data_IF_941261001155
#
_entry.id   IF_941261001155
#
_cell.length_a   1.000
_cell.length_b   1.000
_cell.length_c   1.000
_cell.angle_alpha   90.00
_cell.angle_beta   90.00
_cell.angle_gamma   90.00
#
_symmetry.space_group_name_H-M   'P 1'
#
loop_
_entity.id
_entity.type
_entity.pdbx_description
1 polymer ?
#
# COMPACT_ATOMS: atom_id res chain seq x y z
N UNK A 1 7.00 -36.03 -23.43
CA UNK A 1 7.99 -34.67 -22.51
C UNK A 1 7.88 -35.09 -20.98
N UNK A 2 9.24 -35.31 -20.50
CA UNK A 2 9.67 -35.76 -19.25
C UNK A 2 9.49 -34.48 -19.01
N UNK A 3 8.28 -34.36 -17.68
CA UNK A 3 8.33 -33.31 -16.56
C UNK A 3 9.84 -33.36 -16.13
N UNK A 4 10.40 -32.18 -15.45
CA UNK A 4 11.48 -32.28 -14.71
C UNK A 4 10.90 -32.27 -13.51
N UNK A 5 11.10 -32.89 -12.52
CA UNK A 5 10.42 -32.73 -11.26
C UNK A 5 11.47 -31.54 -10.57
N UNK A 6 11.27 -30.32 -10.13
CA UNK A 6 12.11 -29.23 -9.44
C UNK A 6 12.60 -30.55 -8.23
N UNK A 7 14.06 -30.40 -7.54
CA UNK A 7 14.76 -31.27 -6.76
C UNK A 7 14.99 -29.93 -5.63
N UNK A 8 14.61 -28.94 -5.66
CA UNK A 8 14.68 -27.47 -4.46
C UNK A 8 13.38 -27.58 -3.89
N UNK A 9 13.52 -27.22 -2.55
CA UNK A 9 12.32 -27.20 -1.69
C UNK A 9 12.15 -25.68 -1.87
N UNK A 10 10.93 -24.99 -1.90
CA UNK A 10 10.13 -24.01 -1.81
C UNK A 10 10.05 -23.38 -0.53
N UNK A 11 10.95 -21.78 -0.06
CA UNK A 11 10.76 -21.65 1.14
C UNK A 11 8.69 -22.04 1.61
N UNK A 12 8.38 -21.87 3.06
CA UNK A 12 7.53 -22.45 3.90
C UNK A 12 6.62 -21.34 3.38
N UNK A 13 6.48 -19.79 3.37
CA UNK A 13 5.79 -18.94 2.96
C UNK A 13 5.65 -18.96 1.11
N UNK A 14 6.41 -19.78 0.28
CA UNK A 14 6.07 -19.27 -0.70
C UNK A 14 5.35 -21.12 -0.83
N UNK A 15 5.52 -22.03 -0.29
CA UNK A 15 4.33 -22.91 -0.56
C UNK A 15 3.36 -22.80 -0.03
N UNK A 16 2.49 -21.24 0.62
CA UNK A 16 1.51 -21.03 1.07
C UNK A 16 0.76 -19.92 0.13
N UNK A 17 1.79 -19.52 -0.43
CA UNK A 17 1.51 -18.20 -1.76
C UNK A 17 1.08 -19.31 -2.83
N UNK A 18 -0.23 -19.53 -2.53
CA UNK A 18 -1.27 -20.66 -4.05
C UNK A 18 -2.06 -19.11 -4.30
N UNK A 19 -1.27 -17.91 -5.26
CA UNK A 19 -1.79 -16.64 -5.55
C UNK A 19 -3.17 -17.53 -6.33
N UNK A 20 -4.58 -16.98 -5.53
CA UNK A 20 -5.83 -17.21 -6.39
C UNK A 20 -5.63 -16.43 -7.88
N UNK A 21 -5.57 -17.50 -8.97
CA UNK A 21 -5.76 -17.18 -9.83
C UNK A 21 -7.30 -15.97 -10.20
N UNK A 22 -6.26 -14.50 -9.88
CA UNK A 22 -7.24 -13.10 -10.01
C UNK A 22 -7.43 -12.79 -11.68
N UNK A 23 -7.49 -14.17 -12.18
CA UNK A 23 -8.59 -14.49 -13.55
C UNK A 23 -9.97 -15.31 -13.29
N UNK A 24 -10.17 -13.83 -12.65
CA UNK A 24 -11.71 -14.48 -12.56
C UNK A 24 -12.23 -14.51 -14.66
N UNK A 25 -12.20 -15.50 -15.12
CA UNK A 25 -12.21 -15.55 -16.21
C UNK A 25 -13.80 -15.35 -16.60
N UNK A 26 -14.15 -14.23 -17.32
CA UNK A 26 -15.43 -13.79 -17.36
C UNK A 26 -15.80 -14.54 -18.18
N UNK A 27 -16.91 -15.71 -17.25
CA UNK A 27 -17.72 -16.30 -17.83
C UNK A 27 -18.93 -15.62 -18.56
N UNK A 28 -18.90 -15.61 -19.85
CA UNK A 28 -20.01 -15.50 -20.94
C UNK A 28 -19.76 -14.06 -20.86
N UNK A 29 -21.56 -13.25 -20.84
CA UNK A 29 -21.75 -11.55 -21.12
C UNK A 29 -21.62 -10.95 -19.54
N UNK A 30 -20.80 -11.85 -18.89
CA UNK A 30 -20.31 -10.97 -17.36
C UNK A 30 -19.45 -9.66 -17.44
N UNK A 31 -20.39 -8.78 -17.04
CA UNK A 31 -19.83 -7.49 -16.69
C UNK A 31 -18.82 -7.31 -15.94
N UNK A 32 -17.75 -6.83 -16.30
CA UNK A 32 -16.52 -6.93 -15.16
C UNK A 32 -15.88 -5.46 -14.39
N UNK A 33 -16.78 -5.94 -13.16
CA UNK A 33 -16.35 -4.59 -12.45
C UNK A 33 -15.29 -4.55 -11.31
N UNK A 34 -14.40 -6.12 -11.57
CA UNK A 34 -13.43 -6.81 -10.09
C UNK A 34 -11.96 -5.78 -10.33
N UNK A 35 -11.75 -4.91 -11.50
CA UNK A 35 -10.58 -4.90 -11.79
C UNK A 35 -10.50 -3.11 -11.76
N UNK A 36 -9.91 -1.90 -11.51
CA UNK A 36 -9.69 -1.09 -11.32
C UNK A 36 -8.60 -0.29 -12.16
N UNK A 37 -9.05 -1.01 -13.70
CA UNK A 37 -7.68 -0.70 -14.93
C UNK A 37 -8.94 0.90 -15.51
N UNK A 38 -8.04 1.46 -15.50
CA UNK A 38 -8.52 3.14 -16.55
C UNK A 38 -8.67 2.51 -17.58
N UNK A 39 -9.64 3.34 -18.62
CA UNK A 39 -10.27 2.76 -19.95
C UNK A 39 -8.74 3.51 -20.57
N UNK A 40 -8.46 2.81 -21.58
CA UNK A 40 -7.61 2.88 -22.55
C UNK A 40 -7.48 4.21 -23.08
N UNK A 41 -8.61 4.79 -23.89
CA UNK A 41 -8.80 5.72 -24.70
C UNK A 41 -9.10 7.04 -23.59
N UNK A 42 -8.93 6.82 -22.22
CA UNK A 42 -8.95 8.03 -21.29
C UNK A 42 -7.57 8.30 -20.89
N UNK A 43 -6.08 7.32 -21.12
CA UNK A 43 -5.28 7.97 -20.60
C UNK A 43 -4.30 8.85 -21.59
N UNK A 44 -3.93 9.92 -20.85
CA UNK A 44 -3.23 10.71 -21.49
C UNK A 44 -2.13 10.39 -22.64
N UNK A 45 -2.14 10.60 -23.65
CA UNK A 45 -0.90 10.63 -24.54
C UNK A 45 0.19 10.99 -24.33
N UNK A 46 0.84 10.47 -23.11
CA UNK A 46 1.98 11.24 -22.61
C UNK A 46 3.97 10.70 -23.14
N UNK A 47 3.64 9.32 -24.25
CA UNK A 47 4.51 8.24 -24.17
C UNK A 47 5.56 8.48 -25.12
N UNK A 48 5.22 9.76 -26.28
CA UNK A 48 5.71 9.99 -27.01
C UNK A 48 6.81 11.22 -26.81
N UNK A 49 6.23 12.15 -26.04
CA UNK A 49 6.63 12.99 -25.13
C UNK A 49 7.53 12.45 -23.69
N UNK A 50 7.55 11.78 -22.96
CA UNK A 50 7.85 10.89 -22.20
C UNK A 50 9.38 10.20 -23.25
N UNK A 51 9.28 9.84 -24.13
CA UNK A 51 9.75 8.80 -25.22
C UNK A 51 11.08 10.12 -26.00
N UNK A 52 10.84 10.90 -26.36
CA UNK A 52 11.64 11.97 -26.64
C UNK A 52 12.73 12.50 -25.68
N UNK A 53 11.77 12.87 -24.56
CA UNK A 53 12.85 13.26 -23.30
C UNK A 53 13.46 12.67 -22.66
N UNK A 54 13.09 10.99 -22.97
CA UNK A 54 14.06 10.08 -22.23
C UNK A 54 14.96 10.09 -23.61
N UNK A 55 15.40 10.23 -24.62
CA UNK A 55 16.04 10.10 -25.82
C UNK A 55 17.18 10.92 -25.81
N UNK A 56 16.85 12.34 -25.36
CA UNK A 56 17.56 13.11 -25.43
C UNK A 56 18.48 13.37 -24.14
N UNK A 57 18.63 12.50 -23.15
CA UNK A 57 19.23 12.03 -21.78
C UNK A 57 20.17 10.56 -22.38
N UNK A 58 21.48 10.27 -22.60
CA UNK A 58 21.98 9.50 -22.90
C UNK A 58 22.51 9.01 -21.36
N UNK A 59 22.25 8.89 -20.54
CA UNK A 59 22.52 8.51 -19.45
C UNK A 59 20.96 7.95 -18.68
N UNK A 60 19.93 8.43 -19.60
CA UNK A 60 18.63 7.37 -19.28
C UNK A 60 19.01 5.24 -19.21
N UNK A 61 19.82 5.31 -20.25
CA UNK A 61 20.47 4.25 -20.47
C UNK A 61 21.37 3.37 -19.52
N UNK A 62 21.72 3.75 -18.47
CA UNK A 62 22.56 3.65 -17.36
C UNK A 62 22.16 2.87 -16.38
N UNK A 63 22.80 2.80 -15.27
CA UNK A 63 21.99 2.76 -13.74
C UNK A 63 22.05 4.14 -13.18
N UNK A 64 20.69 3.70 -12.67
CA UNK A 64 20.16 5.24 -11.94
C UNK A 64 20.85 5.17 -10.07
N UNK A 65 20.47 6.06 -9.78
CA UNK A 65 20.98 6.31 -8.42
C UNK A 65 19.85 5.62 -7.58
N UNK A 66 20.16 5.32 -6.22
CA UNK A 66 20.12 4.02 -5.46
C UNK A 66 18.48 4.77 -5.42
N UNK A 67 17.98 5.92 -5.03
CA UNK A 67 16.84 6.05 -4.19
C UNK A 67 15.97 6.77 -5.27
N UNK A 68 16.67 6.81 -6.58
CA UNK A 68 15.56 7.54 -7.75
C UNK A 68 16.32 8.81 -7.80
N UNK A 69 16.16 9.04 -9.15
CA UNK A 69 16.43 10.54 -10.18
C UNK A 69 16.64 11.94 -8.71
N UNK A 70 17.34 12.57 -9.25
CA UNK A 70 17.06 13.86 -7.88
C UNK A 70 16.53 14.83 -8.64
N UNK A 71 15.99 14.90 -9.51
CA UNK A 71 15.31 15.80 -10.56
C UNK A 71 14.07 15.32 -9.98
N UNK A 72 13.17 13.77 -10.52
CA UNK A 72 12.26 13.52 -10.16
C UNK A 72 11.52 13.62 -8.41
N UNK A 73 13.02 13.08 -7.50
CA UNK A 73 12.59 13.18 -6.00
C UNK A 73 12.18 14.60 -5.47
N UNK A 74 13.04 15.92 -5.92
CA UNK A 74 12.26 16.92 -5.91
C UNK A 74 10.89 17.34 -6.51
N UNK A 75 10.82 16.75 -7.94
CA UNK A 75 9.63 17.08 -8.44
C UNK A 75 8.47 16.62 -7.14
N UNK A 76 8.62 14.85 -6.84
CA UNK A 76 7.78 14.32 -5.97
C UNK A 76 7.38 15.20 -4.82
N UNK A 77 8.42 15.88 -4.25
CA UNK A 77 8.67 16.94 -2.92
C UNK A 77 7.16 17.61 -3.23
N UNK A 78 7.58 18.80 -4.05
CA UNK A 78 7.04 19.73 -4.60
C UNK A 78 5.56 19.36 -5.11
N UNK A 79 5.25 18.01 -5.49
CA UNK A 79 4.13 17.50 -5.65
C UNK A 79 3.41 17.21 -4.43
N UNK A 80 3.95 16.66 -2.99
CA UNK A 80 3.70 16.55 -2.00
C UNK A 80 3.43 17.92 -1.21
N UNK A 81 4.12 18.99 -0.92
CA UNK A 81 3.76 20.16 -0.80
C UNK A 81 2.54 20.60 -1.36
N UNK A 82 1.83 20.35 -2.50
CA UNK A 82 0.52 20.87 -2.81
C UNK A 82 -0.19 20.63 -1.71
N UNK A 83 -0.64 19.27 -1.26
CA UNK A 83 -1.31 18.57 -0.31
C UNK A 83 -0.70 19.36 1.21
N UNK A 84 0.46 19.95 1.72
CA UNK A 84 1.10 20.66 2.67
C UNK A 84 1.46 19.31 3.61
N UNK A 85 1.72 18.50 2.65
CA UNK A 85 2.91 18.00 3.08
C UNK A 85 4.22 18.14 3.07
N UNK A 86 5.04 18.12 3.99
CA UNK A 86 6.24 18.77 4.11
C UNK A 86 7.20 17.68 3.75
N UNK A 87 8.34 17.71 2.70
CA UNK A 87 8.91 16.42 3.10
C UNK A 87 10.30 17.16 1.74
N UNK A 88 11.23 16.39 2.69
CA UNK A 88 12.75 16.37 1.87
C UNK A 88 12.81 15.37 1.04
N UNK A 89 13.95 15.79 -0.04
CA UNK A 89 14.05 14.41 -1.01
C UNK A 89 14.84 13.61 -0.12
N UNK A 90 15.78 13.26 0.99
CA UNK A 90 15.85 12.00 1.77
C UNK A 90 14.87 11.58 2.07
N UNK A 91 13.79 12.27 2.54
CA UNK A 91 12.40 11.21 2.47
C UNK A 91 11.86 10.55 1.39
N UNK A 92 12.19 11.14 0.39
CA UNK A 92 11.84 10.24 -1.25
C UNK A 92 12.85 8.78 -1.65
N UNK A 93 11.99 7.93 -1.65
CA UNK A 93 12.32 6.81 -2.41
C UNK A 93 11.81 6.27 -3.39
N UNK A 94 12.24 5.93 -4.56
CA UNK A 94 11.30 5.85 -6.10
C UNK A 94 11.64 4.16 -6.15
N UNK A 95 10.37 3.87 -5.63
CA UNK A 95 10.01 2.19 -5.82
C UNK A 95 9.88 1.51 -7.37
N UNK A 96 10.00 0.86 -7.65
CA UNK A 96 8.73 -0.19 -8.18
C UNK A 96 7.52 -0.43 -8.34
N UNK A 97 6.36 0.67 -7.82
CA UNK A 97 5.29 0.69 -7.16
C UNK A 97 5.14 0.24 -5.74
N UNK A 98 3.82 1.14 -5.63
CA UNK A 98 3.48 0.63 -4.15
C UNK A 98 4.10 -0.58 -3.68
N UNK A 99 3.48 -1.50 -4.17
CA UNK A 99 3.08 -2.84 -3.79
C UNK A 99 4.98 -3.39 -3.23
N UNK A 100 5.78 -2.61 -4.13
CA UNK A 100 7.39 -2.81 -3.28
C UNK A 100 7.85 -1.97 -2.78
N UNK A 101 6.98 -0.70 -2.56
CA UNK A 101 7.13 0.13 -1.06
C UNK A 101 6.34 -0.73 -0.10
N UNK A 102 5.30 -1.21 -0.06
CA UNK A 102 4.79 -2.11 1.04
C UNK A 102 6.11 -3.62 1.59
N UNK A 103 6.33 -4.01 0.47
CA UNK A 103 7.26 -5.01 0.81
C UNK A 103 8.67 -4.47 1.46
N UNK A 104 8.64 -3.77 1.07
CA UNK A 104 10.11 -2.92 1.74
C UNK A 104 9.83 -2.26 3.05
N UNK A 105 8.70 -2.12 3.61
CA UNK A 105 8.08 -1.44 4.73
C UNK A 105 7.76 -2.68 5.41
N UNK A 106 7.67 -3.63 5.18
CA UNK A 106 7.48 -5.14 5.87
C UNK A 106 8.52 -5.15 6.20
N UNK A 107 9.60 -5.68 5.45
CA UNK A 107 10.73 -5.97 6.20
C UNK A 107 11.71 -5.22 6.58
N UNK A 108 11.54 -4.01 6.35
CA UNK A 108 12.04 -2.50 7.71
C UNK A 108 11.58 -2.94 9.24
N UNK A 109 10.25 -2.99 8.97
CA UNK A 109 9.43 -3.05 10.77
C UNK A 109 9.00 -4.40 10.87
N UNK A 110 9.09 -5.34 10.27
CA UNK A 110 7.99 -6.65 10.43
C UNK A 110 8.93 -7.81 10.89
N UNK A 111 9.16 -8.79 11.85
CA UNK A 111 9.50 -9.97 12.13
C UNK A 111 8.61 -10.42 11.47
N UNK A 112 9.28 -11.85 11.52
CA UNK A 112 7.91 -13.11 11.60
C UNK A 112 7.15 -12.99 12.80
N UNK A 113 5.54 -12.94 12.67
CA UNK A 113 4.56 -13.51 13.79
C UNK A 113 4.33 -12.09 13.87
N UNK A 114 4.95 -10.81 14.08
CA UNK A 114 4.30 -9.66 14.53
C UNK A 114 3.03 -9.36 13.64
N UNK A 115 2.28 -8.37 14.75
CA UNK A 115 0.92 -7.34 14.44
C UNK A 115 0.94 -6.66 13.41
N UNK A 116 0.00 -6.42 12.48
CA UNK A 116 -0.37 -5.34 11.46
C UNK A 116 -1.56 -5.08 11.60
N UNK A 117 -2.06 -4.43 11.90
CA UNK A 117 -3.39 -3.35 12.07
C UNK A 117 -3.76 -2.99 10.58
N UNK A 118 -4.98 -3.37 10.45
CA UNK A 118 -5.47 -3.04 9.13
C UNK A 118 -7.02 -3.11 8.96
N UNK A 119 -7.63 -2.23 8.16
CA UNK A 119 -9.28 -2.19 8.11
C UNK A 119 -9.87 -3.47 7.62
N UNK A 120 -10.80 -4.15 7.91
CA UNK A 120 -12.10 -4.91 7.45
C UNK A 120 -13.08 -4.46 6.90
N UNK A 121 -13.43 -4.72 5.32
CA UNK A 121 -12.33 -5.35 4.64
C UNK A 121 -11.40 -4.63 4.42
N UNK A 122 -10.13 -5.14 3.84
CA UNK A 122 -8.92 -4.21 3.11
C UNK A 122 -8.74 -4.75 1.50
N UNK A 123 -7.82 -4.20 1.24
CA UNK A 123 -7.26 -4.33 -0.21
C UNK A 123 -6.26 -5.27 0.06
N UNK A 124 -6.84 -6.42 -0.91
CA UNK A 124 -6.06 -7.88 -0.93
C UNK A 124 -4.92 -7.82 -1.26
N UNK A 125 -4.18 -7.27 -2.44
CA UNK A 125 -3.44 -7.61 -2.63
C UNK A 125 -1.94 -7.47 -1.28
N UNK A 126 -2.46 -6.32 -0.60
CA UNK A 126 -1.77 -6.21 0.79
C UNK A 126 -1.82 -6.47 1.39
N UNK A 127 -2.94 -7.29 1.85
CA UNK A 127 -3.24 -8.96 2.71
C UNK A 127 -2.13 -10.41 2.28
N UNK A 128 -1.57 -10.36 0.75
CA UNK A 128 -0.67 -11.04 0.58
C UNK A 128 0.64 -10.74 0.75
N UNK A 129 1.53 -9.42 0.17
CA UNK A 129 2.52 -8.56 0.67
C UNK A 129 2.82 -9.13 2.36
N UNK A 130 1.32 -8.61 3.05
CA UNK A 130 1.66 -8.89 5.03
C UNK A 130 1.85 -9.91 5.37
N UNK A 131 0.97 -11.62 4.68
CA UNK A 131 0.94 -12.47 4.76
C UNK A 131 2.70 -13.25 4.33
N UNK A 132 3.31 -12.81 3.13
CA UNK A 132 4.55 -12.91 2.59
C UNK A 132 5.45 -12.65 3.73
N UNK A 133 5.33 -11.68 4.21
CA UNK A 133 6.05 -10.63 5.83
C UNK A 133 5.70 -11.86 6.85
N UNK A 134 4.94 -12.96 6.85
CA UNK A 134 4.96 -14.13 8.09
C UNK A 134 3.74 -13.14 9.31
N UNK A 135 3.28 -11.66 8.89
CA UNK A 135 2.48 -11.05 9.34
C UNK A 135 1.28 -11.43 10.05
N UNK A 136 0.92 -11.64 11.31
CA UNK A 136 -0.53 -12.06 11.81
C UNK A 136 -1.74 -10.39 11.91
N UNK A 137 -2.66 -10.64 12.01
CA UNK A 137 -3.84 -9.48 11.46
C UNK A 137 -4.34 -9.17 12.88
N UNK A 138 -4.18 -7.65 13.34
CA UNK A 138 -5.72 -6.71 13.78
C UNK A 138 -6.38 -6.24 13.16
N UNK A 139 -7.10 -7.03 12.96
CA UNK A 139 -8.45 -6.29 12.24
C UNK A 139 -9.65 -5.47 12.80
N UNK A 140 -9.76 -4.24 12.33
CA UNK A 140 -10.77 -3.07 12.73
C UNK A 140 -11.61 -3.09 11.67
N UNK A 141 -13.06 -3.24 12.23
CA UNK A 141 -14.23 -2.85 11.17
C UNK A 141 -14.43 -2.04 10.75
N UNK A 142 -14.69 -0.83 9.34
CA UNK A 142 -15.09 0.42 9.04
C UNK A 142 -16.42 0.47 9.19
N UNK A 143 -16.27 2.27 9.82
CA UNK A 143 -18.01 2.50 9.63
C UNK A 143 -17.87 3.82 8.36
N UNK A 144 -18.86 4.05 8.33
CA UNK A 144 -18.90 5.86 7.36
C UNK A 144 -17.82 6.30 7.60
N UNK A 145 -16.81 6.93 8.71
CA UNK A 145 -16.29 7.64 8.90
C UNK A 145 -14.46 6.96 8.77
N UNK A 146 -14.40 5.42 7.96
CA UNK A 146 -13.11 5.16 8.42
C UNK A 146 -12.89 4.14 9.35
N UNK A 147 -12.06 3.60 9.39
CA UNK A 147 -11.46 2.10 10.66
C UNK A 147 -11.94 3.05 11.63
N UNK A 148 -12.44 2.20 12.75
CA UNK A 148 -13.05 2.48 14.43
C UNK A 148 -12.18 2.36 15.03
N UNK A 149 -11.49 3.68 15.24
CA UNK A 149 -10.05 4.27 16.15
C UNK A 149 -10.73 3.86 17.59
N UNK A 150 -11.84 4.19 18.12
CA UNK A 150 -12.53 3.63 19.45
C UNK A 150 -12.28 2.28 19.58
N UNK A 151 -12.86 1.24 18.71
CA UNK A 151 -12.50 0.04 18.80
C UNK A 151 -10.84 -0.42 18.84
N UNK A 152 -10.15 0.05 17.64
CA UNK A 152 -8.40 0.01 17.52
C UNK A 152 -8.04 0.45 19.20
N UNK A 153 -8.35 1.49 20.05
CA UNK A 153 -7.82 1.89 21.15
C UNK A 153 -8.06 0.71 21.64
N UNK A 154 -9.14 0.61 22.17
CA UNK A 154 -9.95 -1.00 22.85
C UNK A 154 -8.96 -1.95 23.21
N UNK A 155 -8.80 -2.53 22.11
CA UNK A 155 -8.12 -3.50 20.87
C UNK A 155 -6.51 -3.61 21.86
N UNK A 156 -6.09 -2.23 21.60
CA UNK A 156 -4.59 -1.90 21.98
C UNK A 156 -4.28 -1.71 23.04
N UNK A 157 -5.17 -1.30 24.35
CA UNK A 157 -5.10 -0.95 25.40
C UNK A 157 -5.22 -2.67 26.37
N UNK A 158 -6.27 -3.88 25.77
CA UNK A 158 -6.73 -5.18 26.05
C UNK A 158 -5.22 -5.77 25.77
N UNK A 159 -4.68 -5.47 24.56
CA UNK A 159 -3.29 -6.44 24.40
C UNK A 159 -2.23 -5.42 25.70
N UNK A 160 -1.64 -4.50 25.62
CA UNK A 160 -0.94 -3.94 26.34
C UNK A 160 -0.94 -4.37 27.74
N UNK A 161 -2.53 -4.63 28.38
CA UNK A 161 -2.61 -4.70 29.91
C UNK A 161 -2.43 -6.49 29.94
N UNK A 162 -2.70 -7.01 29.13
CA UNK A 162 -2.82 -8.71 29.09
C UNK A 162 -1.04 -9.07 28.67
N UNK A 163 -0.04 -8.09 28.40
CA UNK A 163 1.01 -8.61 28.13
C UNK A 163 1.46 -8.76 26.73
N UNK A 164 0.31 -9.07 26.00
CA UNK A 164 0.21 -9.36 24.32
C UNK A 164 1.72 -8.59 23.40
N UNK A 165 2.12 -9.38 22.56
CA UNK A 165 2.82 -8.82 21.43
C UNK A 165 2.03 -7.23 20.88
N UNK A 166 2.30 -5.91 20.98
CA UNK A 166 1.67 -4.81 20.68
C UNK A 166 2.15 -4.98 18.80
N UNK A 167 1.09 -4.32 18.26
CA UNK A 167 1.62 -4.23 16.31
C UNK A 167 2.49 -3.35 16.11
N UNK A 168 3.13 -3.37 15.13
CA UNK A 168 4.56 -2.36 14.64
C UNK A 168 4.20 -1.71 13.88
N UNK A 169 2.77 -2.31 12.85
CA UNK A 169 2.72 -0.95 11.52
C UNK A 169 1.12 -1.68 11.74
N UNK A 170 0.81 0.37 11.04
CA UNK A 170 -1.12 -0.03 10.37
C UNK A 170 -0.78 -0.09 9.55
N UNK A 171 -1.87 -0.62 7.94
CA UNK A 171 -2.00 -0.40 6.70
C UNK A 171 -3.06 0.24 6.72
N UNK A 172 -3.44 1.18 5.60
CA UNK A 172 -4.58 1.73 5.20
C UNK A 172 -4.35 2.27 4.28
N UNK A 173 -6.08 2.36 3.30
CA UNK A 173 -5.64 3.17 1.81
C UNK A 173 -7.32 3.67 2.53
N UNK A 174 -6.54 5.47 3.20
CA UNK A 174 -7.70 6.39 3.62
C UNK A 174 -8.37 7.00 2.79
N UNK A 175 -8.10 7.19 1.39
CA UNK A 175 -8.96 8.06 0.64
C UNK A 175 -9.45 7.01 -0.60
N UNK A 176 -10.70 7.14 -0.63
CA UNK A 176 -11.95 6.32 -1.32
C UNK A 176 -11.58 4.90 -0.95
N UNK A 177 -11.39 3.96 0.27
CA UNK A 177 -10.58 2.84 0.73
C UNK A 177 -10.87 1.74 -0.28
N UNK A 178 -10.52 1.07 -0.50
CA UNK A 178 -10.49 -0.07 -1.63
C UNK A 178 -10.67 -1.40 -0.59
N UNK A 179 -11.94 -2.06 -0.32
CA UNK A 179 -12.81 -2.04 -1.60
C UNK A 179 -13.70 -1.22 -1.31
N UNK A 180 -14.32 -0.72 -0.11
CA UNK A 180 -15.33 0.25 0.60
C UNK A 180 -15.85 1.21 -0.51
N UNK A 181 -14.31 1.96 -0.65
CA UNK A 181 -15.07 3.70 -1.26
C UNK A 181 -14.92 4.63 -0.53
N UNK A 182 -14.84 3.82 0.86
CA UNK A 182 -14.96 5.22 2.18
C UNK A 182 -13.78 5.73 1.97
N UNK A 183 -14.03 7.64 2.47
CA UNK A 183 -12.70 8.15 3.22
C UNK A 183 -13.04 8.75 4.18
N UNK A 184 -11.60 8.16 4.85
CA UNK A 184 -11.46 8.33 6.41
C UNK A 184 -11.52 10.04 7.28
N UNK A 185 -12.67 10.04 7.68
CA UNK A 185 -12.28 11.53 8.36
C UNK A 185 -11.66 12.22 9.14
N UNK A 186 -11.12 13.16 8.78
CA UNK A 186 -9.97 14.07 9.61
C UNK A 186 -10.24 14.05 11.08
N UNK A 187 -11.01 13.61 12.03
CA UNK A 187 -11.36 13.16 12.92
C UNK A 187 -10.37 11.93 13.33
N UNK A 188 -10.83 10.75 12.38
CA UNK A 188 -10.35 9.10 12.87
C UNK A 188 -8.90 9.45 12.23
N UNK A 189 -8.23 10.30 11.29
CA UNK A 189 -7.11 10.54 10.69
C UNK A 189 -6.13 10.84 11.91
N UNK A 190 -6.59 12.10 12.53
CA UNK A 190 -5.98 12.67 14.41
C UNK A 190 -5.74 11.49 14.77
N UNK A 191 -7.08 10.58 15.36
CA UNK A 191 -7.23 9.52 16.76
C UNK A 191 -6.33 8.50 16.31
N UNK A 192 -5.90 7.72 14.59
CA UNK A 192 -4.74 6.81 14.41
C UNK A 192 -3.76 7.49 14.27
N UNK A 193 -3.03 9.07 14.34
CA UNK A 193 -1.95 9.03 14.44
C UNK A 193 -1.56 9.78 16.08
N UNK A 194 -2.89 9.98 16.85
CA UNK A 194 -2.52 9.90 18.11
C UNK A 194 -2.42 8.29 18.35
N UNK A 195 -2.88 7.51 17.97
CA UNK A 195 -2.70 5.72 18.54
C UNK A 195 -1.20 5.70 18.03
N UNK A 196 -0.51 5.71 17.23
CA UNK A 196 0.09 5.50 16.64
C UNK A 196 1.90 5.79 17.72
N UNK A 197 1.20 7.48 18.31
CA UNK A 197 2.65 7.34 18.95
C UNK A 197 2.86 7.43 20.26
N UNK A 198 0.94 6.96 20.68
CA UNK A 198 0.91 6.18 22.05
C UNK A 198 1.46 4.57 21.91
N UNK A 199 1.07 4.15 21.20
CA UNK A 199 1.35 2.43 21.20
C UNK A 199 2.58 2.62 20.42
N UNK A 200 3.13 3.02 19.54
CA UNK A 200 4.47 3.01 19.06
C UNK A 200 4.27 1.66 18.14
N UNK A 201 3.46 2.16 16.89
CA UNK A 201 3.33 2.06 15.46
C UNK A 201 3.30 2.82 14.58
N UNK A 202 3.81 2.34 13.44
CA UNK A 202 4.09 2.62 12.02
C UNK A 202 3.09 2.90 11.21
N UNK A 203 1.96 3.90 11.08
CA UNK A 203 1.52 4.14 9.78
C UNK A 203 2.05 3.64 8.36
N UNK A 204 1.67 2.70 7.77
CA UNK A 204 2.06 2.77 6.36
C UNK A 204 -0.14 3.07 5.46
N UNK A 205 0.29 4.58 4.60
CA UNK A 205 -0.79 5.23 4.07
C UNK A 205 -0.19 4.50 2.53
N UNK A 206 -1.68 4.18 1.84
CA UNK A 206 -1.56 3.47 0.53
C UNK A 206 -2.21 4.59 -0.37
N UNK A 207 -1.98 5.87 -0.66
CA UNK A 207 -2.90 6.53 -1.67
C UNK A 207 -2.87 6.66 -2.54
N UNK A 208 -3.30 5.96 -3.59
CA UNK A 208 -3.88 6.42 -4.78
C UNK A 208 -4.80 6.73 -5.27
N UNK A 209 -6.03 7.32 -4.53
CA UNK A 209 -7.02 7.66 -5.07
C UNK A 209 -6.96 9.35 -4.42
N UNK A 210 -6.78 9.86 -3.72
CA UNK A 210 -6.96 11.31 -3.42
C UNK A 210 -7.02 12.05 -4.28
N UNK A 211 -6.29 12.01 -5.12
CA UNK A 211 -6.19 13.22 -6.56
C UNK A 211 -7.13 12.68 -7.20
N UNK A 212 -7.99 12.00 -7.34
CA UNK A 212 -9.14 11.71 -8.74
C UNK A 212 -10.82 11.80 -7.73
N UNK A 213 -10.62 12.78 -6.74
CA UNK A 213 -11.81 13.27 -5.69
C UNK A 213 -12.75 14.39 -6.96
N UNK A 214 -14.03 13.63 -6.93
CA UNK A 214 -15.21 15.17 -7.63
C UNK A 214 -15.91 15.47 -6.20
N UNK A 215 -15.94 15.18 -5.48
CA UNK A 215 -16.56 16.07 -4.56
C UNK A 215 -15.95 16.02 -2.71
N UNK A 216 -15.89 17.36 -2.46
CA UNK A 216 -15.35 17.35 -0.74
C UNK A 216 -14.27 17.60 -1.11
N UNK A 217 -13.53 18.24 0.42
CA UNK A 217 -12.29 18.82 0.50
C UNK A 217 -11.55 17.64 0.46
N UNK A 218 -9.54 17.79 0.10
CA UNK A 218 -8.58 16.88 0.23
C UNK A 218 -8.10 16.23 1.58
#
# INVERSE_FOLDING_TARGET
MNQITPTYRWARRAQDTVAPAVTATAHGNAIQLGGGYGFPDTLPDIVAEAVAAAEAKAETLQYGPLYGLDDLRDTIVAYLAQDGIVAARENILVVNGAKHGLDLACRVFLEPGDAVIVAAPTYLTAVHILKDAEASFLSIPQDEEGMDTALLRRRLEERRDNGGPMPKLLFDVPDFHNPTGITMSAARRRDLVALAEEFDFVIVEDDPYRRIRFEGEP
#
